data_IF_559014976975
#
_entry.id   IF_559014976975
#
_cell.length_a   1.000
_cell.length_b   1.000
_cell.length_c   1.000
_cell.angle_alpha   90.00
_cell.angle_beta   90.00
_cell.angle_gamma   90.00
#
_symmetry.space_group_name_H-M   'P 1'
#
loop_
_entity.id
_entity.type
_entity.pdbx_description
1 polymer ?
#
# COMPACT_ATOMS: atom_id res chain seq x y z
N UNK A 1 -66.40 19.94 10.29
CA UNK A 1 -67.66 19.21 9.95
C UNK A 1 -67.08 17.40 9.32
N UNK A 2 -67.19 16.66 10.19
CA UNK A 2 -67.96 15.54 10.04
C UNK A 2 -66.90 14.29 9.27
N UNK A 3 -66.25 13.55 9.85
CA UNK A 3 -65.94 11.92 9.75
C UNK A 3 -67.16 11.38 9.06
N UNK A 4 -67.24 10.18 8.58
CA UNK A 4 -66.86 9.16 9.01
C UNK A 4 -65.79 7.70 7.53
N UNK A 5 -65.26 7.07 8.89
CA UNK A 5 -64.87 5.61 8.80
C UNK A 5 -65.69 4.56 7.74
N UNK A 6 -64.84 3.68 6.93
CA UNK A 6 -65.06 2.47 6.91
C UNK A 6 -63.35 1.63 7.00
N UNK A 7 -63.69 0.96 7.90
CA UNK A 7 -63.19 -1.04 7.89
C UNK A 7 -63.78 -1.46 6.24
N UNK A 8 -62.56 -2.39 5.47
CA UNK A 8 -63.13 -3.77 6.60
C UNK A 8 -62.02 -4.34 5.92
N UNK A 9 -61.39 -5.48 6.77
CA UNK A 9 -62.15 -7.12 6.80
C UNK A 9 -60.71 -7.68 6.78
N UNK A 10 -60.81 -8.80 7.29
CA UNK A 10 -59.84 -9.60 7.35
C UNK A 10 -60.20 -11.10 6.36
N UNK A 11 -59.11 -11.13 5.45
CA UNK A 11 -58.86 -12.58 5.48
C UNK A 11 -57.41 -13.13 5.96
N UNK A 12 -56.81 -14.02 6.77
CA UNK A 12 -55.88 -14.35 6.80
C UNK A 12 -55.52 -15.43 5.59
N UNK A 13 -54.26 -15.45 5.03
CA UNK A 13 -53.71 -16.39 4.20
C UNK A 13 -52.48 -16.79 4.95
N UNK A 14 -52.75 -17.85 5.40
CA UNK A 14 -51.65 -18.67 6.15
C UNK A 14 -49.86 -18.84 4.97
N UNK A 15 -49.33 -18.42 4.84
CA UNK A 15 -48.11 -18.40 5.00
C UNK A 15 -47.09 -19.88 5.01
N UNK A 16 -47.34 -21.13 4.33
CA UNK A 16 -46.64 -22.18 4.58
C UNK A 16 -45.57 -21.83 5.37
N UNK A 17 -45.06 -22.72 6.73
CA UNK A 17 -43.87 -22.34 7.70
C UNK A 17 -42.65 -23.64 6.27
N UNK A 18 -41.37 -23.03 6.32
CA UNK A 18 -40.49 -23.89 4.93
C UNK A 18 -39.98 -24.74 6.33
N UNK A 19 -40.30 -26.16 6.17
CA UNK A 19 -39.54 -27.29 6.00
C UNK A 19 -38.06 -27.34 6.10
N UNK A 20 -37.57 -27.14 7.72
CA UNK A 20 -36.16 -27.14 7.84
C UNK A 20 -35.79 -28.68 7.76
N UNK A 21 -35.46 -29.46 6.45
CA UNK A 21 -34.18 -30.44 6.52
C UNK A 21 -32.82 -30.13 7.20
N UNK A 22 -32.69 -30.99 8.05
CA UNK A 22 -31.68 -30.67 9.35
C UNK A 22 -30.79 -31.32 7.89
N UNK A 23 -29.86 -30.06 7.50
CA UNK A 23 -28.64 -30.90 6.89
C UNK A 23 -27.86 -31.64 8.49
N UNK A 24 -27.49 -32.63 7.79
CA UNK A 24 -26.35 -33.19 8.99
C UNK A 24 -24.82 -32.74 8.02
N UNK A 25 -24.58 -31.96 8.88
CA UNK A 25 -23.14 -31.64 9.00
C UNK A 25 -21.99 -32.35 8.61
N UNK A 26 -21.80 -33.42 7.52
CA UNK A 26 -20.59 -34.64 7.75
C UNK A 26 -19.39 -33.35 7.89
N UNK A 27 -19.22 -33.44 8.94
CA UNK A 27 -17.88 -33.18 9.02
C UNK A 27 -16.63 -34.25 8.63
N UNK A 28 -16.68 -33.67 7.24
CA UNK A 28 -15.62 -33.85 6.44
C UNK A 28 -14.32 -33.92 6.92
N UNK A 29 -13.49 -34.77 7.52
CA UNK A 29 -11.91 -33.95 7.93
C UNK A 29 -11.37 -34.47 7.25
N UNK A 30 -11.18 -33.40 6.46
CA UNK A 30 -9.85 -33.35 5.42
C UNK A 30 -8.85 -33.87 5.93
N UNK A 31 -8.81 -35.02 5.70
CA UNK A 31 -7.09 -35.55 5.68
C UNK A 31 -6.51 -34.85 4.70
N UNK A 32 -5.54 -34.10 5.17
CA UNK A 32 -4.47 -33.72 4.18
C UNK A 32 -3.83 -34.38 3.95
N UNK A 33 -4.35 -34.75 2.38
CA UNK A 33 -3.53 -35.76 2.03
C UNK A 33 -1.48 -36.00 1.89
N UNK A 34 -1.18 -36.93 2.80
CA UNK A 34 0.48 -36.60 3.11
C UNK A 34 1.00 -36.50 1.32
N UNK A 35 1.69 -35.38 0.51
CA UNK A 35 1.92 -35.36 -0.26
C UNK A 35 3.01 -36.59 -0.10
N UNK A 36 2.31 -36.95 -1.16
CA UNK A 36 3.50 -38.05 -1.95
C UNK A 36 4.67 -37.72 -2.88
N UNK A 37 5.88 -38.10 -2.38
CA UNK A 37 7.26 -37.79 -2.59
C UNK A 37 7.12 -38.59 -4.40
N UNK A 38 6.97 -38.00 -5.36
CA UNK A 38 7.08 -38.64 -6.15
C UNK A 38 8.83 -38.74 -6.54
N UNK A 39 9.38 -40.04 -6.38
CA UNK A 39 10.56 -40.18 -6.33
C UNK A 39 11.56 -39.77 -7.59
N UNK A 40 11.23 -38.78 -7.83
CA UNK A 40 12.11 -38.46 -9.38
C UNK A 40 13.51 -39.36 -9.62
N UNK A 41 14.07 -40.15 -10.15
CA UNK A 41 15.32 -40.96 -10.55
C UNK A 41 16.31 -39.47 -10.84
N UNK A 42 16.80 -38.42 -10.27
CA UNK A 42 17.87 -37.82 -10.06
C UNK A 42 17.32 -36.28 -9.10
N UNK A 43 18.11 -36.20 -8.02
CA UNK A 43 18.02 -35.33 -7.60
C UNK A 43 18.13 -34.09 -8.21
N UNK A 44 17.77 -32.85 -8.42
CA UNK A 44 18.19 -31.82 -8.66
C UNK A 44 19.20 -31.31 -8.17
N UNK A 45 20.70 -30.72 -8.53
CA UNK A 45 21.78 -30.44 -7.70
C UNK A 45 21.22 -29.27 -7.23
N UNK A 46 20.15 -28.18 -7.39
CA UNK A 46 19.51 -27.10 -6.64
C UNK A 46 19.33 -27.97 -5.38
N UNK A 47 18.55 -28.79 -5.67
CA UNK A 47 18.00 -29.28 -4.03
C UNK A 47 18.48 -29.56 -3.41
N UNK A 48 19.66 -30.24 -3.87
CA UNK A 48 20.71 -30.71 -2.95
C UNK A 48 21.72 -29.74 -2.49
N UNK A 49 21.90 -28.58 -3.04
CA UNK A 49 22.75 -27.31 -2.31
C UNK A 49 21.85 -26.47 -1.67
N UNK A 50 20.57 -26.15 -1.59
CA UNK A 50 19.99 -25.39 -0.92
C UNK A 50 19.50 -26.94 0.52
N UNK A 51 19.23 -28.07 0.33
CA UNK A 51 19.30 -28.70 1.69
C UNK A 51 20.65 -28.97 1.64
N UNK A 52 21.81 -29.02 2.20
CA UNK A 52 23.37 -29.18 2.53
C UNK A 52 23.59 -27.86 2.67
N UNK A 53 23.09 -26.60 2.21
CA UNK A 53 23.72 -25.11 2.86
C UNK A 53 23.27 -24.48 4.03
N UNK A 54 22.40 -25.46 4.85
CA UNK A 54 21.69 -25.39 5.92
C UNK A 54 19.89 -24.49 5.83
N UNK A 55 19.63 -24.18 4.66
CA UNK A 55 18.44 -24.24 4.38
C UNK A 55 17.29 -25.17 4.06
N UNK A 56 16.48 -25.49 4.74
CA UNK A 56 16.14 -24.20 5.85
C UNK A 56 16.67 -24.61 7.31
N UNK A 57 16.01 -23.31 8.34
CA UNK A 57 16.62 -23.29 9.42
C UNK A 57 16.01 -24.62 10.33
N UNK A 58 16.62 -25.00 10.81
CA UNK A 58 16.47 -26.73 11.25
C UNK A 58 15.35 -26.38 12.46
N UNK A 59 15.41 -25.10 12.64
CA UNK A 59 13.86 -24.86 13.72
C UNK A 59 12.39 -25.13 12.83
N UNK A 60 11.97 -24.97 11.96
CA UNK A 60 11.20 -24.92 11.17
C UNK A 60 10.91 -26.73 10.58
N UNK A 61 9.74 -27.54 11.37
CA UNK A 61 9.44 -28.66 11.26
C UNK A 61 8.74 -29.02 9.90
N UNK A 62 9.10 -28.25 8.74
CA UNK A 62 8.94 -28.55 7.61
C UNK A 62 10.31 -28.72 6.63
N UNK A 63 10.38 -29.67 5.81
CA UNK A 63 11.03 -30.13 4.74
C UNK A 63 11.03 -28.99 3.73
N UNK A 64 11.77 -28.34 3.06
CA UNK A 64 11.60 -27.66 1.63
C UNK A 64 10.54 -28.91 0.87
N UNK A 65 9.59 -28.54 -0.03
CA UNK A 65 8.33 -29.14 -0.79
C UNK A 65 9.10 -29.11 -1.84
N UNK A 66 8.94 -29.86 -3.06
CA UNK A 66 9.32 -29.36 -4.42
C UNK A 66 7.94 -28.74 -4.69
N UNK A 67 7.93 -28.02 -6.05
CA UNK A 67 6.30 -27.58 -6.43
C UNK A 67 6.32 -28.57 -7.54
N UNK A 68 4.82 -28.55 -8.02
CA UNK A 68 4.55 -29.30 -9.09
C UNK A 68 5.05 -28.69 -10.32
N UNK A 69 5.15 -29.33 -11.48
CA UNK A 69 5.83 -28.45 -12.42
C UNK A 69 4.33 -28.83 -13.34
N UNK A 70 3.63 -27.93 -13.39
CA UNK A 70 2.42 -27.63 -13.86
C UNK A 70 2.35 -26.32 -14.66
N UNK A 71 1.73 -26.13 -15.21
CA UNK A 71 0.98 -24.77 -16.00
C UNK A 71 0.37 -23.82 -15.26
N UNK A 72 -0.14 -24.44 -13.84
CA UNK A 72 -0.70 -23.96 -12.82
C UNK A 72 0.31 -22.92 -12.02
N UNK A 73 1.60 -23.85 -11.71
CA UNK A 73 2.49 -23.37 -11.17
C UNK A 73 3.19 -22.41 -11.53
N UNK A 74 3.95 -22.96 -12.75
CA UNK A 74 4.37 -21.80 -14.00
C UNK A 74 3.62 -20.38 -14.09
N UNK A 75 2.48 -20.65 -14.03
CA UNK A 75 1.17 -18.91 -14.08
C UNK A 75 1.65 -18.60 -12.95
N UNK A 76 1.72 -19.00 -11.58
CA UNK A 76 2.12 -18.25 -10.37
C UNK A 76 2.74 -17.85 -10.18
N UNK A 77 4.37 -19.10 -10.58
CA UNK A 77 5.86 -18.33 -11.20
C UNK A 77 6.06 -16.95 -11.79
N UNK A 78 5.17 -17.12 -12.88
CA UNK A 78 5.35 -15.54 -13.84
C UNK A 78 4.28 -14.65 -13.04
N UNK A 79 3.46 -14.72 -12.16
CA UNK A 79 3.20 -13.40 -11.49
C UNK A 79 3.68 -13.18 -10.42
N UNK A 80 4.70 -14.13 -9.58
CA UNK A 80 5.28 -13.52 -9.21
C UNK A 80 6.71 -12.85 -9.57
N UNK A 81 7.34 -13.20 -10.34
CA UNK A 81 8.29 -12.10 -11.14
C UNK A 81 7.56 -10.79 -11.58
N UNK A 82 6.27 -10.85 -12.03
CA UNK A 82 5.76 -9.41 -12.22
C UNK A 82 5.06 -8.35 -11.42
N UNK A 83 5.25 -8.99 -9.83
CA UNK A 83 5.20 -8.55 -8.72
C UNK A 83 6.68 -7.45 -8.32
N UNK A 84 5.58 -6.06 -8.38
CA UNK A 84 7.05 -5.36 -7.97
C UNK A 84 7.77 -5.67 -6.86
N UNK A 85 9.39 -5.45 -6.97
CA UNK A 85 9.84 -5.86 -5.41
C UNK A 85 9.78 -4.50 -4.24
N UNK A 86 9.18 -3.66 -5.01
CA UNK A 86 9.35 -2.53 -3.77
C UNK A 86 7.84 -2.05 -3.30
N UNK A 87 7.53 -1.91 -2.29
CA UNK A 87 6.20 -1.60 -1.29
C UNK A 87 6.56 0.64 -1.74
N UNK A 88 5.89 0.82 -2.58
CA UNK A 88 6.10 2.41 -2.70
C UNK A 88 4.86 3.02 -1.39
N UNK A 89 5.91 3.62 -0.87
CA UNK A 89 5.15 5.01 -0.22
C UNK A 89 5.20 6.26 -0.58
N UNK A 90 3.86 7.06 -0.47
CA UNK A 90 4.28 8.47 0.12
C UNK A 90 3.28 9.45 1.24
N UNK A 91 4.71 10.54 1.34
CA UNK A 91 4.46 10.79 3.38
C UNK A 91 4.49 12.54 2.62
N UNK A 92 3.13 13.02 2.91
CA UNK A 92 3.39 14.10 2.80
C UNK A 92 4.12 15.04 4.40
N UNK A 93 4.93 15.99 4.30
CA UNK A 93 5.63 16.66 4.93
C UNK A 93 5.58 18.60 4.93
N UNK A 94 4.99 18.69 5.94
CA UNK A 94 4.60 20.02 6.20
C UNK A 94 5.66 20.93 7.41
N UNK A 95 5.78 22.37 7.22
CA UNK A 95 6.65 22.97 7.95
C UNK A 95 5.65 23.68 8.65
N UNK A 96 5.39 24.15 9.74
CA UNK A 96 4.70 25.07 10.67
C UNK A 96 5.51 25.96 11.42
N UNK A 97 5.77 27.10 10.76
CA UNK A 97 6.22 27.61 11.28
C UNK A 97 5.97 29.20 12.97
N UNK A 98 6.75 29.85 13.60
CA UNK A 98 6.22 30.16 14.55
C UNK A 98 5.24 31.40 14.32
N UNK A 99 3.76 30.89 15.34
CA UNK A 99 2.90 31.33 14.76
C UNK A 99 2.03 31.61 13.99
N UNK A 100 2.22 30.38 12.88
CA UNK A 100 1.59 30.24 12.04
C UNK A 100 0.10 28.99 12.46
N UNK A 101 -1.32 29.52 12.08
CA UNK A 101 -1.90 28.99 12.14
C UNK A 101 -3.30 28.69 11.26
N UNK A 102 -2.81 29.01 10.02
CA UNK A 102 -3.83 29.11 8.96
C UNK A 102 -3.40 28.49 7.77
N UNK A 103 -3.72 27.38 7.27
CA UNK A 103 -3.48 26.72 6.10
C UNK A 103 -2.60 27.08 4.85
N UNK A 104 -3.08 28.39 4.70
CA UNK A 104 -2.60 29.11 3.25
C UNK A 104 -0.98 29.97 3.98
N UNK A 105 -1.06 30.18 5.03
CA UNK A 105 0.43 30.21 5.65
C UNK A 105 1.03 29.24 5.16
N UNK A 106 0.77 28.04 6.20
CA UNK A 106 1.35 26.75 6.38
C UNK A 106 2.18 26.34 4.91
N UNK A 107 1.27 26.14 4.22
CA UNK A 107 1.36 25.87 2.60
C UNK A 107 2.37 26.79 1.92
N UNK A 108 2.18 27.95 2.17
CA UNK A 108 3.14 28.97 1.54
C UNK A 108 4.21 28.90 1.95
N UNK A 109 4.48 28.68 2.81
CA UNK A 109 5.98 28.24 3.23
C UNK A 109 6.59 27.60 2.02
N UNK A 110 8.56 28.35 2.02
CA UNK A 110 9.22 27.69 0.68
C UNK A 110 10.59 27.32 1.28
N UNK A 111 10.74 27.57 2.58
CA UNK A 111 11.31 28.01 3.71
C UNK A 111 11.22 27.23 4.73
N UNK A 112 11.96 26.87 5.69
CA UNK A 112 11.77 26.44 7.24
C UNK A 112 13.63 27.03 8.04
N UNK A 113 13.29 26.57 8.94
CA UNK A 113 13.93 26.94 10.43
C UNK A 113 15.58 25.72 9.88
N UNK A 114 16.45 26.40 11.16
CA UNK A 114 17.53 25.40 10.58
C UNK A 114 17.54 23.96 11.00
N UNK A 115 16.37 24.17 12.14
CA UNK A 115 16.11 22.42 12.97
C UNK A 115 15.39 21.57 11.83
N UNK A 116 14.51 22.01 10.95
CA UNK A 116 13.56 21.98 10.00
C UNK A 116 14.65 21.08 8.76
N UNK A 117 15.33 22.06 8.31
CA UNK A 117 16.63 21.57 7.46
C UNK A 117 17.33 20.77 7.78
N UNK A 118 18.18 20.31 9.35
CA UNK A 118 18.68 19.71 9.38
C UNK A 118 17.74 17.83 9.41
N UNK A 119 16.63 18.04 10.13
CA UNK A 119 15.47 17.07 9.93
C UNK A 119 15.31 16.56 8.58
N UNK A 120 15.03 17.48 7.75
CA UNK A 120 14.88 17.16 6.12
C UNK A 120 16.13 16.02 5.23
N UNK A 121 17.38 16.72 6.00
CA UNK A 121 18.75 15.87 5.64
C UNK A 121 18.80 14.54 6.17
N UNK A 122 17.79 14.27 7.29
CA UNK A 122 17.97 12.74 7.83
C UNK A 122 16.55 11.89 7.03
N UNK A 123 16.22 12.59 6.04
CA UNK A 123 14.73 11.76 5.71
C UNK A 123 15.14 10.77 5.10
N UNK A 124 16.54 11.12 3.99
CA UNK A 124 16.83 10.19 3.00
C UNK A 124 17.64 11.18 1.77
N UNK A 125 17.62 10.42 0.96
CA UNK A 125 18.46 11.34 -0.11
C UNK A 125 17.88 12.44 -0.92
N UNK A 126 17.89 13.77 -1.17
CA UNK A 126 17.55 14.65 -2.04
C UNK A 126 18.18 14.87 -3.55
N UNK A 127 16.78 14.10 -4.09
CA UNK A 127 17.00 13.57 -5.34
C UNK A 127 16.20 14.63 -6.50
N UNK A 128 16.70 14.95 -7.95
CA UNK A 128 16.42 15.88 -8.83
C UNK A 128 14.93 14.58 -9.45
N UNK A 129 14.29 15.59 -9.91
CA UNK A 129 12.60 14.79 -10.45
C UNK A 129 12.78 15.41 -12.12
N UNK A 130 13.01 16.14 -12.01
CA UNK A 130 12.97 16.50 -14.09
C UNK A 130 13.55 14.66 -14.55
N UNK A 131 13.36 14.13 -15.20
CA UNK A 131 13.80 13.08 -16.04
C UNK A 131 14.36 11.88 -14.62
N UNK A 132 13.23 11.57 -13.93
CA UNK A 132 13.59 10.91 -12.89
C UNK A 132 12.72 9.95 -13.66
N UNK A 133 13.71 8.31 -13.78
CA UNK A 133 12.70 7.13 -14.26
C UNK A 133 12.92 5.91 -13.35
N UNK A 134 13.72 6.36 -12.42
CA UNK A 134 14.39 5.04 -11.31
C UNK A 134 13.69 4.99 -9.79
N UNK A 135 13.17 6.13 -10.02
CA UNK A 135 12.45 6.20 -8.62
C UNK A 135 11.26 6.84 -8.68
N UNK A 136 10.31 5.97 -7.74
CA UNK A 136 8.98 6.52 -7.65
C UNK A 136 8.28 7.76 -6.79
N UNK A 137 8.08 8.83 -7.66
CA UNK A 137 7.84 9.67 -7.42
C UNK A 137 6.37 10.66 -6.34
N UNK A 138 5.29 9.33 -6.37
CA UNK A 138 4.25 9.73 -5.83
C UNK A 138 3.40 10.66 -6.56
N UNK A 139 3.33 11.01 -7.91
CA UNK A 139 2.71 11.98 -8.80
C UNK A 139 3.73 13.20 -8.33
N UNK A 140 4.43 13.39 -8.80
CA UNK A 140 5.13 14.61 -8.66
C UNK A 140 5.62 14.78 -9.81
N UNK A 141 6.06 16.01 -10.49
CA UNK A 141 5.40 16.36 -11.77
C UNK A 141 7.13 15.94 -12.19
N UNK A 142 7.63 15.34 -13.30
CA UNK A 142 8.97 14.90 -13.63
C UNK A 142 9.77 15.85 -15.11
N UNK A 143 8.66 16.61 -15.51
CA UNK A 143 8.81 17.18 -16.96
C UNK A 143 8.76 18.79 -17.14
N UNK A 144 8.03 19.29 -16.47
CA UNK A 144 7.77 20.90 -15.88
C UNK A 144 8.24 21.56 -14.54
N UNK A 145 8.84 20.51 -13.66
CA UNK A 145 9.12 21.41 -12.51
C UNK A 145 7.99 21.79 -11.75
N UNK A 146 6.35 21.65 -11.83
CA UNK A 146 5.18 22.30 -11.45
C UNK A 146 5.39 21.78 -9.82
N UNK A 147 5.84 20.77 -9.44
CA UNK A 147 5.59 20.62 -8.30
C UNK A 147 7.30 20.74 -7.76
N UNK A 148 8.34 21.39 -8.11
CA UNK A 148 9.38 21.65 -7.76
C UNK A 148 11.04 21.01 -8.09
N UNK A 149 11.73 21.24 -7.90
CA UNK A 149 12.60 20.63 -8.69
C UNK A 149 13.48 19.38 -8.19
N UNK A 150 13.20 19.03 -6.72
CA UNK A 150 13.76 18.05 -5.86
C UNK A 150 13.09 17.57 -5.26
N UNK A 151 13.08 16.24 -4.99
CA UNK A 151 12.23 15.41 -3.40
C UNK A 151 13.14 14.64 -2.68
N UNK A 152 12.91 14.81 -1.64
CA UNK A 152 13.64 13.80 -0.38
C UNK A 152 13.16 12.24 -0.95
N UNK A 153 14.02 11.42 -0.87
CA UNK A 153 13.18 9.84 -0.94
C UNK A 153 14.50 8.92 -0.06
N UNK A 154 13.91 7.84 0.41
CA UNK A 154 14.42 6.73 1.20
C UNK A 154 13.45 5.73 0.63
N UNK A 155 15.03 4.84 0.84
CA UNK A 155 14.74 3.60 0.08
C UNK A 155 15.37 2.48 0.74
N UNK A 156 15.06 1.21 0.45
CA UNK A 156 15.76 -0.01 1.12
C UNK A 156 15.42 -1.01 0.34
N UNK A 157 15.56 -2.25 0.45
CA UNK A 157 15.59 -3.19 -0.62
C UNK A 157 14.65 -3.77 -1.29
N UNK A 158 13.51 -3.47 -0.08
CA UNK A 158 11.98 -3.80 -0.43
C UNK A 158 11.14 -2.39 -0.30
N UNK A 159 11.61 -1.24 0.17
CA UNK A 159 10.20 -0.08 -0.04
C UNK A 159 11.10 0.73 -0.26
N UNK A 160 10.20 1.54 -0.79
CA UNK A 160 11.19 3.18 -0.78
C UNK A 160 9.58 4.43 -0.49
N UNK A 161 10.20 5.41 -0.70
CA UNK A 161 9.52 6.44 0.42
C UNK A 161 9.96 7.80 -0.71
N UNK A 162 8.75 8.30 -1.04
CA UNK A 162 9.03 9.66 -1.36
C UNK A 162 8.05 10.69 -0.40
N UNK A 163 9.08 11.40 -0.20
CA UNK A 163 8.33 12.93 0.85
C UNK A 163 8.13 14.15 -0.23
N UNK A 164 6.74 14.06 -0.20
CA UNK A 164 6.00 15.45 -1.08
C UNK A 164 6.47 16.70 0.48
N UNK A 165 7.06 17.28 0.08
CA UNK A 165 7.93 18.21 1.20
C UNK A 165 7.07 19.73 0.60
N UNK A 166 6.22 20.09 1.07
CA UNK A 166 5.60 21.75 1.26
C UNK A 166 6.54 22.64 0.71
N UNK A 167 7.59 22.89 1.55
CA UNK A 167 8.30 23.97 1.21
C UNK A 167 9.34 23.46 0.34
N UNK A 168 9.35 22.80 -0.91
CA UNK A 168 10.33 22.26 -1.77
C UNK A 168 9.44 22.73 -3.12
N UNK A 169 7.94 22.38 -2.91
CA UNK A 169 7.00 22.77 -4.02
C UNK A 169 6.95 24.51 -3.86
N UNK A 170 6.84 24.99 -5.14
CA UNK A 170 6.98 26.06 -5.79
C UNK A 170 5.33 27.05 -5.19
N UNK A 171 5.27 28.26 -5.48
CA UNK A 171 4.04 28.66 -5.30
C UNK A 171 3.70 29.02 -6.12
N UNK A 172 2.67 29.06 -7.07
CA UNK A 172 2.15 29.54 -8.36
C UNK A 172 1.39 30.70 -7.93
N UNK A 173 1.85 31.68 -8.90
CA UNK A 173 0.73 33.59 -8.69
C UNK A 173 -0.51 33.25 -8.42
N UNK A 174 -1.38 32.03 -9.75
CA UNK A 174 -2.42 31.79 -9.94
C UNK A 174 -3.15 31.07 -9.05
N UNK A 175 -2.41 30.22 -7.98
CA UNK A 175 -2.90 29.11 -6.79
C UNK A 175 -2.91 30.14 -5.63
N UNK A 176 -3.83 30.92 -5.43
CA UNK A 176 -3.77 31.87 -4.53
C UNK A 176 -4.08 30.71 -3.23
N UNK A 177 -4.43 29.99 -3.27
CA UNK A 177 -4.91 28.94 -1.95
C UNK A 177 -3.97 27.64 -2.15
N UNK A 178 -2.81 27.78 -2.46
CA UNK A 178 -1.96 26.72 -2.84
C UNK A 178 -2.94 25.36 -3.17
N UNK A 179 -3.91 25.05 -3.83
CA UNK A 179 -4.90 23.88 -4.13
C UNK A 179 -3.71 22.79 -4.42
N UNK A 180 -2.77 23.02 -5.57
CA UNK A 180 -2.22 22.42 -6.23
C UNK A 180 -1.28 21.45 -4.68
N UNK A 181 -0.62 22.16 -4.15
CA UNK A 181 0.07 21.74 -3.16
C UNK A 181 -1.30 20.62 -2.18
N UNK A 182 -2.06 21.57 -1.96
CA UNK A 182 -2.80 20.88 -0.85
C UNK A 182 -3.33 19.73 -1.51
N UNK A 183 -3.85 19.36 -3.15
CA UNK A 183 -4.62 18.17 -3.68
C UNK A 183 -3.23 16.66 -3.54
N UNK A 184 -1.93 17.28 -3.90
CA UNK A 184 -0.89 16.45 -3.68
C UNK A 184 -0.87 15.64 -2.52
N UNK A 185 -0.30 16.89 -1.25
CA UNK A 185 -0.04 16.48 0.12
C UNK A 185 -1.46 15.49 0.92
N UNK A 186 -2.88 16.25 0.16
CA UNK A 186 -3.76 15.50 1.15
C UNK A 186 -4.17 14.57 0.35
N UNK A 187 -3.65 13.57 -0.55
CA UNK A 187 -3.57 12.30 -0.56
C UNK A 187 -2.60 11.85 -0.45
N UNK A 188 -2.25 11.80 0.88
CA UNK A 188 -1.13 11.29 1.20
C UNK A 188 -1.25 10.43 2.36
N UNK A 189 -1.38 9.33 2.75
CA UNK A 189 -2.46 8.67 3.94
C UNK A 189 -1.58 9.28 5.23
N UNK A 190 -0.22 9.39 5.03
CA UNK A 190 0.88 9.94 5.96
C UNK A 190 1.21 11.41 6.04
N UNK A 191 1.23 11.98 6.88
CA UNK A 191 1.17 13.29 7.16
C UNK A 191 2.75 13.56 8.55
N UNK A 192 3.81 14.40 8.16
CA UNK A 192 4.87 14.65 9.52
C UNK A 192 4.39 16.14 9.07
N UNK A 193 4.07 16.59 10.01
CA UNK A 193 3.95 18.31 10.76
C UNK A 193 5.58 18.47 11.52
N UNK A 194 5.95 19.35 11.31
CA UNK A 194 7.19 19.64 11.53
C UNK A 194 7.00 21.03 12.55
N UNK A 195 6.88 20.94 13.50
CA UNK A 195 6.17 22.61 14.16
C UNK A 195 7.51 23.24 14.54
N UNK A 196 7.89 24.39 14.65
CA UNK A 196 9.10 24.93 15.46
C UNK A 196 8.67 26.12 16.54
#
# INVERSE_FOLDING_TARGET
TVTPSSKPDHSEEASPEPNLEKEETTHGTHELEKPTLHRTSGMEPIFLALQFSGYPDKSQDKPPVLLPQDASTDRLLRAMDLTPVYDFHKIGLLYVGFEQTKEQEILSNTHGSMAYMRFLSCLGDLIPLRGQEDVYTGGLDRQADEHGKYAYVWRDYSRQIVFHTSTLMPNHENDVNRASKKALIGNDYVHIVFND
#
